data_IF_835240851506
#
_entry.id   IF_835240851506
#
_cell.length_a   1.000
_cell.length_b   1.000
_cell.length_c   1.000
_cell.angle_alpha   90.00
_cell.angle_beta   90.00
_cell.angle_gamma   90.00
#
_symmetry.space_group_name_H-M   'P 1'
#
loop_
_entity.id
_entity.type
_entity.pdbx_description
1 polymer ?
#
# COMPACT_ATOMS: atom_id res chain seq x y z
N UNK A 1 17.45 -14.19 -13.09
CA UNK A 1 17.47 -12.84 -13.40
C UNK A 1 15.93 -11.96 -13.15
N UNK A 2 15.13 -12.92 -14.19
CA UNK A 2 13.84 -12.25 -14.07
C UNK A 2 12.99 -12.53 -12.74
N UNK A 3 12.93 -13.95 -12.13
CA UNK A 3 12.15 -13.82 -11.12
C UNK A 3 12.65 -12.97 -10.33
N UNK A 4 14.16 -12.62 -10.20
CA UNK A 4 14.42 -11.50 -8.57
C UNK A 4 14.02 -10.46 -8.56
N UNK A 5 14.16 -9.77 -9.83
CA UNK A 5 12.99 -8.66 -10.39
C UNK A 5 11.38 -8.51 -9.76
N UNK A 6 11.22 -9.72 -10.50
CA UNK A 6 9.23 -9.80 -9.99
C UNK A 6 9.35 -9.82 -8.15
N UNK A 7 10.09 -10.65 -7.86
CA UNK A 7 10.37 -11.03 -6.32
C UNK A 7 10.43 -9.65 -5.32
N UNK A 8 11.57 -8.90 -5.88
CA UNK A 8 11.49 -7.56 -5.67
C UNK A 8 10.25 -6.43 -5.64
N UNK A 9 9.66 -6.37 -6.74
CA UNK A 9 8.36 -5.88 -6.83
C UNK A 9 7.54 -6.33 -6.28
N UNK A 10 7.21 -7.62 -5.66
CA UNK A 10 6.07 -7.44 -5.07
C UNK A 10 6.59 -7.51 -3.07
N UNK A 11 7.61 -7.35 -2.86
CA UNK A 11 8.12 -6.94 -1.82
C UNK A 11 7.97 -5.82 -1.45
N UNK A 12 7.93 -4.52 -2.42
CA UNK A 12 8.54 -3.70 -2.67
C UNK A 12 6.61 -2.91 -2.36
N UNK A 13 5.70 -3.43 -3.06
CA UNK A 13 4.70 -3.65 -2.90
C UNK A 13 4.34 -3.88 -1.72
N UNK A 14 4.24 -4.94 -1.05
CA UNK A 14 3.91 -5.25 0.20
C UNK A 14 4.57 -4.22 1.54
N UNK A 15 5.70 -3.67 1.23
CA UNK A 15 6.12 -2.84 2.08
C UNK A 15 5.31 -1.52 2.04
N UNK A 16 5.10 -1.29 1.26
CA UNK A 16 4.40 -0.65 0.52
C UNK A 16 2.72 -0.06 1.18
N UNK A 17 1.93 -1.25 1.29
CA UNK A 17 0.67 -1.59 1.82
C UNK A 17 0.94 -1.45 3.45
N UNK A 18 1.88 -2.89 3.85
CA UNK A 18 1.92 -2.37 5.24
C UNK A 18 2.68 -0.53 5.51
N UNK A 19 2.93 -0.02 5.00
CA UNK A 19 3.26 1.61 5.27
C UNK A 19 1.96 2.58 5.62
N UNK A 20 0.79 1.79 4.55
CA UNK A 20 -0.16 2.60 4.49
C UNK A 20 -1.41 2.16 5.37
N UNK A 21 -0.76 1.34 6.16
CA UNK A 21 -1.98 0.22 7.12
C UNK A 21 -1.44 1.06 8.34
N UNK A 22 -0.19 1.36 8.42
CA UNK A 22 0.47 1.76 9.91
C UNK A 22 -0.01 3.38 9.73
N UNK A 23 0.02 3.97 8.99
CA UNK A 23 -0.55 5.71 8.23
C UNK A 23 -2.29 5.47 8.87
N UNK A 24 -3.29 4.89 8.30
CA UNK A 24 -4.25 4.28 8.64
C UNK A 24 -4.96 4.66 10.05
N UNK A 25 -3.54 3.62 10.93
CA UNK A 25 -3.70 3.32 12.18
C UNK A 25 -3.43 4.73 12.72
N UNK A 26 -2.56 5.30 12.75
CA UNK A 26 -2.25 6.67 13.06
C UNK A 26 -3.46 7.41 12.81
N UNK A 27 -3.50 8.04 11.88
CA UNK A 27 -5.04 8.37 11.57
C UNK A 27 -6.63 8.09 12.15
N UNK A 28 -6.82 6.90 12.38
CA UNK A 28 -7.65 6.48 13.41
C UNK A 28 -7.55 7.04 14.68
N UNK A 29 -6.16 7.04 14.97
CA UNK A 29 -5.98 7.26 16.38
C UNK A 29 -5.98 8.78 16.63
N UNK A 30 -5.60 9.29 15.83
CA UNK A 30 -6.41 11.23 15.46
C UNK A 30 -7.18 11.46 15.32
N UNK A 31 -8.41 10.49 14.88
CA UNK A 31 -9.99 10.66 14.28
C UNK A 31 -9.55 11.58 13.26
N UNK A 32 -8.80 11.54 12.55
CA UNK A 32 -8.02 12.18 11.48
C UNK A 32 -9.10 11.65 10.10
N UNK A 33 -10.35 11.24 9.32
CA UNK A 33 -10.98 11.17 8.93
C UNK A 33 -10.70 11.00 7.15
N UNK A 34 -10.17 12.10 6.92
CA UNK A 34 -9.56 12.49 5.99
C UNK A 34 -8.05 11.86 5.74
N UNK A 35 -7.29 11.97 6.41
CA UNK A 35 -6.12 11.67 6.62
C UNK A 35 -6.04 9.28 6.35
N UNK A 36 -7.51 9.18 6.86
CA UNK A 36 -7.80 7.30 6.93
C UNK A 36 -8.18 7.96 5.48
N UNK A 37 -8.80 8.20 4.85
CA UNK A 37 -9.49 8.36 3.54
C UNK A 37 -8.61 8.17 2.26
N UNK A 38 -7.55 9.29 2.81
CA UNK A 38 -6.61 9.28 1.79
C UNK A 38 -5.54 7.84 1.36
N UNK A 39 -5.14 7.57 2.93
CA UNK A 39 -4.34 6.42 3.02
C UNK A 39 -5.28 5.25 2.62
N UNK A 40 -6.24 5.24 2.65
CA UNK A 40 -7.12 4.02 2.38
C UNK A 40 -7.39 4.13 0.45
N UNK A 41 -7.18 5.17 0.21
CA UNK A 41 -7.35 5.29 -1.31
C UNK A 41 -5.96 5.28 -2.36
N UNK A 42 -4.68 5.49 -1.47
CA UNK A 42 -3.62 5.18 -2.03
C UNK A 42 -3.19 3.53 -1.88
N UNK A 43 -3.71 3.05 -0.29
CA UNK A 43 -3.58 1.46 -0.67
C UNK A 43 -4.28 0.67 -1.47
N UNK A 44 -5.25 1.09 -1.88
CA UNK A 44 -6.23 0.62 -3.21
C UNK A 44 -5.46 0.45 -4.02
N UNK A 45 -5.36 1.89 -4.60
CA UNK A 45 -4.38 2.15 -6.01
C UNK A 45 -2.85 1.07 -5.99
N UNK A 46 -2.41 0.90 -4.81
CA UNK A 46 -0.89 0.02 -4.91
C UNK A 46 -1.33 -1.66 -4.35
N UNK A 47 -2.62 -1.83 -4.35
CA UNK A 47 -3.54 -3.23 -4.55
C UNK A 47 -3.42 -3.49 -5.59
N UNK A 48 -4.19 -2.41 -6.48
CA UNK A 48 -4.27 -2.49 -7.79
C UNK A 48 -3.42 -2.75 -8.67
N UNK A 49 -2.28 -2.59 -8.42
CA UNK A 49 -0.76 -2.40 -9.50
C UNK A 49 -0.73 -4.27 -10.07
N UNK A 50 -0.13 -5.20 -8.99
CA UNK A 50 -0.35 -6.63 -9.55
C UNK A 50 -1.27 -6.72 -10.62
N UNK A 51 -2.83 -6.75 -10.19
CA UNK A 51 -3.56 -7.02 -11.32
C UNK A 51 -3.83 -6.04 -12.75
N UNK A 52 -3.18 -5.11 -12.75
CA UNK A 52 -2.80 -4.23 -14.10
C UNK A 52 -1.39 -5.32 -14.78
N UNK A 53 -0.48 -5.37 -14.56
CA UNK A 53 0.47 -6.26 -14.50
C UNK A 53 0.69 -7.54 -15.23
N UNK A 54 -0.30 -8.02 -15.50
CA UNK A 54 -1.56 -9.27 -15.70
C UNK A 54 -1.98 -9.59 -16.63
#
# INVERSE_FOLDING_TARGET
MINLGYIAFFVLLLAALLSAIKQMSNALDEVDIERFTLWTGIASVIAGLPTMLW
#
